data_IF_454903329131
#
_entry.id   IF_454903329131
#
_cell.length_a   1.000
_cell.length_b   1.000
_cell.length_c   1.000
_cell.angle_alpha   90.00
_cell.angle_beta   90.00
_cell.angle_gamma   90.00
#
_symmetry.space_group_name_H-M   'P 1'
#
loop_
_entity.id
_entity.type
_entity.pdbx_description
1 polymer ?
#
# COMPACT_ATOMS: atom_id res chain seq x y z
N UNK A 1 12.33 -17.34 -15.73
CA UNK A 1 13.31 -16.21 -15.17
C UNK A 1 13.37 -16.67 -14.23
N UNK A 2 12.33 -15.89 -13.53
CA UNK A 2 12.58 -16.07 -11.88
C UNK A 2 12.41 -17.57 -11.05
N UNK A 3 12.08 -18.01 -11.72
CA UNK A 3 11.80 -19.70 -11.01
C UNK A 3 12.87 -20.04 -11.22
N UNK A 4 13.47 -20.49 -12.28
CA UNK A 4 15.03 -20.84 -12.19
C UNK A 4 16.52 -20.44 -11.52
N UNK A 5 16.13 -18.73 -11.74
CA UNK A 5 16.93 -18.49 -10.25
C UNK A 5 16.67 -18.62 -8.41
N UNK A 6 15.36 -18.85 -8.51
CA UNK A 6 15.00 -19.14 -7.18
C UNK A 6 15.22 -20.40 -6.71
N UNK A 7 14.93 -21.71 -7.92
CA UNK A 7 15.52 -23.07 -7.55
C UNK A 7 17.31 -23.34 -7.55
N UNK A 8 17.79 -22.70 -8.18
CA UNK A 8 19.25 -22.99 -7.90
C UNK A 8 19.54 -22.00 -6.77
N UNK A 9 18.84 -20.71 -6.10
CA UNK A 9 19.40 -20.40 -4.84
C UNK A 9 19.10 -21.51 -3.56
N UNK A 10 18.05 -21.79 -4.25
CA UNK A 10 17.49 -22.34 -3.03
C UNK A 10 18.25 -23.93 -2.66
N UNK A 11 19.07 -24.37 -3.70
CA UNK A 11 20.06 -25.59 -3.50
C UNK A 11 19.35 -26.89 -3.56
N UNK A 12 18.46 -27.26 -3.55
CA UNK A 12 18.13 -28.36 -3.07
C UNK A 12 17.86 -29.73 -3.92
N UNK A 13 17.79 -29.09 -5.10
CA UNK A 13 17.46 -29.91 -6.37
C UNK A 13 18.39 -29.55 -7.62
N UNK A 14 18.58 -28.40 -7.65
CA UNK A 14 19.83 -27.83 -8.68
C UNK A 14 20.23 -26.33 -8.51
N UNK A 15 21.26 -26.31 -8.54
CA UNK A 15 22.21 -24.81 -8.06
C UNK A 15 23.48 -24.57 -9.19
N UNK A 16 23.53 -23.11 -9.37
CA UNK A 16 24.50 -22.35 -9.87
C UNK A 16 25.98 -23.00 -10.13
N UNK A 17 26.05 -23.87 -9.80
CA UNK A 17 27.60 -24.61 -9.93
C UNK A 17 27.69 -26.18 -10.11
N UNK A 18 26.20 -26.64 -9.97
CA UNK A 18 26.26 -27.91 -11.04
C UNK A 18 24.09 -27.62 -11.11
N UNK A 19 24.06 -26.68 -12.20
CA UNK A 19 22.37 -27.30 -12.65
C UNK A 19 21.95 -28.35 -13.31
N UNK A 20 21.07 -29.25 -12.77
CA UNK A 20 20.17 -30.24 -13.09
C UNK A 20 19.14 -29.24 -14.38
N UNK A 21 19.15 -29.70 -15.29
CA UNK A 21 18.86 -29.29 -16.67
C UNK A 21 17.51 -29.97 -16.91
N UNK A 22 17.13 -31.49 -16.69
CA UNK A 22 15.85 -32.14 -16.33
C UNK A 22 15.17 -31.63 -15.21
N UNK A 23 15.29 -31.26 -14.43
CA UNK A 23 14.70 -30.72 -12.92
C UNK A 23 14.59 -29.39 -13.78
N UNK A 24 15.06 -28.28 -13.64
CA UNK A 24 15.22 -26.95 -14.32
C UNK A 24 14.25 -27.19 -15.57
N UNK A 25 13.89 -27.78 -16.44
CA UNK A 25 13.23 -28.01 -17.51
C UNK A 25 11.80 -28.57 -17.12
N UNK A 26 11.75 -29.26 -16.32
CA UNK A 26 10.31 -29.89 -15.94
C UNK A 26 9.73 -28.49 -15.30
N UNK A 27 10.34 -27.49 -14.29
CA UNK A 27 9.72 -26.41 -13.76
C UNK A 27 9.33 -25.20 -14.34
N UNK A 28 9.75 -25.32 -15.50
CA UNK A 28 9.39 -24.44 -16.97
C UNK A 28 8.01 -25.23 -17.43
N UNK A 29 8.19 -26.30 -17.76
CA UNK A 29 7.04 -26.63 -18.48
C UNK A 29 5.62 -26.74 -17.14
N UNK A 30 6.20 -27.06 -16.35
CA UNK A 30 5.05 -27.06 -15.33
C UNK A 30 4.34 -25.40 -15.39
N UNK A 31 5.47 -24.31 -14.99
CA UNK A 31 4.75 -23.26 -14.99
C UNK A 31 3.91 -22.62 -16.47
N UNK A 32 4.45 -23.23 -17.51
CA UNK A 32 3.65 -22.93 -18.91
C UNK A 32 2.05 -23.63 -18.63
N UNK A 33 2.16 -24.83 -18.50
CA UNK A 33 0.99 -25.71 -18.04
C UNK A 33 0.13 -24.80 -16.93
N UNK A 34 0.52 -23.90 -15.83
CA UNK A 34 0.05 -23.57 -15.16
C UNK A 34 -0.83 -21.79 -15.70
N UNK A 35 0.21 -21.24 -16.38
CA UNK A 35 -0.22 -19.95 -16.99
C UNK A 35 -1.25 -20.14 -18.37
N UNK A 36 -1.25 -21.08 -19.33
CA UNK A 36 -1.36 -21.50 -20.59
C UNK A 36 -2.66 -22.86 -20.55
N UNK A 37 -2.37 -23.31 -19.33
CA UNK A 37 -3.52 -24.75 -19.20
C UNK A 37 -4.57 -24.71 -18.52
N UNK A 38 -4.83 -25.39 -18.20
CA UNK A 38 -6.69 -25.24 -17.54
C UNK A 38 -6.75 -24.46 -16.68
N UNK A 39 -5.57 -24.75 -15.40
CA UNK A 39 -5.76 -23.44 -13.88
C UNK A 39 -5.94 -22.32 -14.51
N UNK A 40 -5.02 -22.24 -15.08
CA UNK A 40 -5.41 -20.52 -15.90
C UNK A 40 -6.43 -19.13 -15.49
N UNK A 41 -7.30 -20.37 -15.72
CA UNK A 41 -8.86 -19.52 -15.42
C UNK A 41 -9.04 -18.92 -14.13
N UNK A 42 -8.37 -20.18 -13.51
CA UNK A 42 -8.88 -20.38 -12.04
C UNK A 42 -7.80 -19.39 -11.44
N UNK A 43 -6.78 -19.40 -11.61
CA UNK A 43 -5.79 -18.90 -10.68
C UNK A 43 -6.08 -17.42 -11.51
N UNK A 44 -6.49 -17.11 -12.30
CA UNK A 44 -6.67 -15.64 -12.92
C UNK A 44 -7.91 -14.92 -11.57
N UNK A 45 -8.62 -16.02 -11.63
CA UNK A 45 -10.06 -15.72 -10.51
C UNK A 45 -9.34 -15.13 -9.16
N UNK A 46 -8.42 -15.99 -8.88
CA UNK A 46 -8.13 -15.64 -7.33
C UNK A 46 -7.19 -14.79 -7.59
N UNK A 47 -6.49 -14.41 -8.43
CA UNK A 47 -5.35 -12.77 -8.25
C UNK A 47 -6.37 -11.89 -8.43
N UNK A 48 -7.56 -11.77 -9.19
CA UNK A 48 -8.92 -10.59 -9.59
C UNK A 48 -9.67 -10.72 -7.90
N UNK A 49 -10.23 -11.33 -7.40
CA UNK A 49 -10.38 -11.85 -5.82
C UNK A 49 -9.63 -11.25 -4.87
N UNK A 50 -8.61 -11.23 -5.17
CA UNK A 50 -7.24 -10.54 -3.81
C UNK A 50 -7.11 -8.91 -4.53
N UNK A 51 -6.84 -8.69 -5.91
CA UNK A 51 -6.13 -7.68 -6.14
C UNK A 51 -6.82 -6.66 -5.38
N UNK A 52 -7.64 -6.23 -5.39
CA UNK A 52 -8.21 -4.61 -4.42
C UNK A 52 -7.79 -4.78 -3.06
N UNK A 53 -7.60 -5.86 -2.59
CA UNK A 53 -7.37 -6.31 -1.12
C UNK A 53 -5.59 -6.05 -0.70
N UNK A 54 -4.57 -6.30 -2.29
CA UNK A 54 -3.47 -6.59 -2.29
C UNK A 54 -3.05 -4.91 -2.28
N UNK A 55 -4.08 -4.35 -3.34
CA UNK A 55 -3.94 -2.79 -3.45
C UNK A 55 -4.33 -2.03 -2.43
N UNK A 56 -5.31 -2.23 -1.35
CA UNK A 56 -5.37 -1.75 -0.27
C UNK A 56 -4.21 -2.07 0.77
N UNK A 57 -3.57 -3.09 0.93
CA UNK A 57 -2.55 -3.45 1.89
C UNK A 57 -0.90 -2.31 1.31
N UNK A 58 -1.13 -2.38 0.00
CA UNK A 58 0.25 -1.53 -0.84
C UNK A 58 -0.06 -0.45 -0.59
N UNK A 59 -1.31 0.68 -0.53
CA UNK A 59 -1.63 2.18 -0.26
C UNK A 59 -1.24 2.16 1.26
N UNK A 60 -1.81 1.30 2.14
CA UNK A 60 -1.89 1.24 3.96
C UNK A 60 -0.49 1.30 4.32
N UNK A 61 0.49 0.61 3.57
CA UNK A 61 2.42 0.21 3.74
C UNK A 61 3.15 1.80 2.99
N UNK A 62 2.82 2.05 2.16
CA UNK A 62 3.32 2.93 1.79
C UNK A 62 3.11 4.21 2.29
N UNK A 63 1.57 4.78 2.58
CA UNK A 63 1.02 5.61 3.36
C UNK A 63 2.18 5.88 4.90
N UNK A 64 2.15 4.59 5.61
CA UNK A 64 2.74 4.15 6.70
C UNK A 64 4.25 4.57 6.52
N UNK A 65 5.05 4.04 5.35
CA UNK A 65 6.33 4.12 5.16
C UNK A 65 6.60 5.63 5.37
N UNK A 66 5.78 6.73 4.42
CA UNK A 66 5.86 7.84 4.25
C UNK A 66 5.82 8.59 5.70
N UNK A 67 5.33 8.07 6.39
CA UNK A 67 4.37 9.10 7.71
C UNK A 67 4.88 8.67 9.24
N UNK A 68 5.05 7.38 9.26
CA UNK A 68 5.94 7.22 10.45
C UNK A 68 7.25 7.82 10.65
N UNK A 69 8.08 7.82 11.83
CA UNK A 69 9.44 8.74 12.10
C UNK A 69 10.60 7.92 11.18
N UNK A 70 11.34 8.81 11.04
CA UNK A 70 12.29 8.50 10.23
C UNK A 70 12.20 9.13 8.65
N UNK A 71 13.52 9.32 7.77
CA UNK A 71 13.39 9.45 6.81
C UNK A 71 12.67 8.58 5.40
N UNK A 72 11.62 8.89 5.02
CA UNK A 72 11.45 8.06 4.04
C UNK A 72 12.37 7.48 2.82
N UNK A 73 12.19 6.23 2.08
CA UNK A 73 12.74 6.16 0.98
C UNK A 73 12.00 5.64 -0.33
N UNK A 74 11.65 6.35 -1.46
CA UNK A 74 11.30 5.78 -2.52
C UNK A 74 12.11 5.36 -3.92
N UNK A 75 12.00 3.95 -3.82
CA UNK A 75 12.83 3.44 -4.86
C UNK A 75 11.98 3.77 -5.71
N UNK A 76 12.95 3.94 -7.38
CA UNK A 76 11.99 4.47 -8.56
C UNK A 76 11.18 3.74 -9.01
N UNK A 77 10.03 4.76 -9.57
CA UNK A 77 8.88 3.54 -10.19
C UNK A 77 7.68 3.71 -9.22
N UNK A 78 7.91 3.34 -7.90
CA UNK A 78 7.47 2.68 -6.80
C UNK A 78 6.07 3.70 -6.26
N UNK A 79 6.28 4.86 -7.15
CA UNK A 79 5.18 6.08 -6.69
C UNK A 79 4.02 5.36 -7.42
N UNK A 80 4.02 4.49 -8.50
CA UNK A 80 2.41 3.45 -8.62
C UNK A 80 3.02 2.06 -8.43
N UNK A 81 1.55 1.24 -8.32
CA UNK A 81 2.05 -0.05 -8.19
C UNK A 81 3.36 -0.97 -9.17
N UNK A 82 4.34 -1.71 -8.35
CA UNK A 82 4.91 -2.29 -8.91
C UNK A 82 5.00 -3.57 -8.81
N UNK A 83 5.06 -4.90 -9.15
CA UNK A 83 5.10 -6.26 -8.99
C UNK A 83 6.57 -7.19 -9.50
N UNK A 84 7.69 -6.52 -9.50
CA UNK A 84 8.82 -6.87 -9.88
C UNK A 84 9.30 -8.05 -9.15
N UNK A 85 9.58 -8.68 -9.48
CA UNK A 85 10.57 -10.09 -8.76
C UNK A 85 11.98 -9.40 -8.02
N UNK A 86 12.79 -10.71 -8.16
CA UNK A 86 14.29 -9.87 -7.65
C UNK A 86 14.76 -9.95 -8.83
N UNK A 87 15.99 -9.05 -8.56
CA UNK A 87 17.22 -8.73 -9.70
C UNK A 87 17.29 -10.17 -10.75
N UNK A 88 17.38 -9.43 -11.93
CA UNK A 88 17.28 -8.09 -12.36
C UNK A 88 15.88 -7.59 -12.74
N UNK A 89 14.82 -8.49 -12.65
CA UNK A 89 13.63 -7.97 -12.61
C UNK A 89 12.98 -6.20 -12.06
N UNK A 90 13.62 -6.30 -10.63
CA UNK A 90 13.18 -5.24 -10.47
C UNK A 90 14.49 -3.38 -10.93
N UNK A 91 15.09 -3.88 -12.07
CA UNK A 91 15.84 -2.87 -12.68
C UNK A 91 15.68 -2.80 -13.68
N UNK A 92 13.93 -3.09 -14.31
CA UNK A 92 13.62 -2.53 -15.54
C UNK A 92 13.53 -1.32 -15.82
N UNK A 93 13.56 -0.44 -17.40
CA UNK A 93 13.56 0.75 -17.46
C UNK A 93 12.20 1.66 -16.87
N UNK A 94 12.46 2.57 -15.81
CA UNK A 94 10.98 3.32 -15.19
C UNK A 94 10.53 4.30 -16.07
N UNK A 95 9.33 4.10 -16.87
CA UNK A 95 8.42 5.42 -17.63
C UNK A 95 8.13 6.10 -16.45
N UNK A 96 8.55 7.25 -16.60
CA UNK A 96 8.93 8.59 -16.39
C UNK A 96 7.56 9.53 -17.07
N UNK A 97 7.36 9.29 -18.77
CA UNK A 97 6.46 10.02 -18.94
C UNK A 97 5.33 9.76 -18.33
N UNK A 98 4.99 8.34 -18.34
CA UNK A 98 3.46 7.88 -17.33
C UNK A 98 3.28 8.09 -16.08
N UNK A 99 4.34 8.37 -15.30
CA UNK A 99 4.63 8.82 -13.97
C UNK A 99 4.64 10.64 -14.00
N UNK A 100 4.80 10.92 -14.56
CA UNK A 100 4.56 12.99 -15.21
C UNK A 100 3.10 13.06 -14.95
N UNK A 101 2.24 11.73 -16.23
CA UNK A 101 0.86 11.92 -17.10
C UNK A 101 0.16 11.80 -15.40
N UNK A 102 0.70 10.24 -14.62
CA UNK A 102 -0.58 9.95 -13.18
C UNK A 102 -0.34 10.95 -12.48
N UNK A 103 0.78 11.56 -11.47
CA UNK A 103 1.24 12.73 -11.19
C UNK A 103 0.69 14.36 -11.01
N UNK A 104 0.34 14.59 -12.62
CA UNK A 104 -0.42 15.99 -13.22
C UNK A 104 -2.13 15.31 -12.84
N UNK A 105 -2.36 14.08 -13.51
CA UNK A 105 -4.14 14.07 -13.07
C UNK A 105 -4.38 13.49 -11.82
N UNK A 106 -3.32 13.21 -10.79
CA UNK A 106 -3.84 13.01 -9.92
C UNK A 106 -4.94 11.86 -9.66
N UNK A 107 -4.76 10.83 -10.42
CA UNK A 107 -6.40 10.23 -10.68
C UNK A 107 -5.60 8.58 -10.40
N UNK A 108 -4.75 8.02 -10.31
CA UNK A 108 -4.14 7.20 -9.44
C UNK A 108 -3.70 6.83 -8.34
N UNK A 109 -4.55 5.85 -7.04
CA UNK A 109 -4.07 6.01 -5.58
C UNK A 109 -3.11 5.89 -5.47
N UNK A 110 -1.88 5.33 -5.45
CA UNK A 110 -0.53 5.49 -4.92
C UNK A 110 0.19 6.65 -5.34
N UNK A 111 -0.20 7.23 -6.58
CA UNK A 111 0.33 8.43 -6.94
C UNK A 111 -0.44 9.43 -6.04
N UNK A 112 -1.46 9.60 -5.57
CA UNK A 112 -2.00 10.13 -4.61
C UNK A 112 -1.79 10.70 -3.10
N UNK A 113 -1.77 9.17 -2.75
CA UNK A 113 -1.07 8.97 -1.23
C UNK A 113 0.46 9.68 -1.39
N UNK A 114 1.30 9.26 -2.53
CA UNK A 114 2.82 9.24 -2.81
C UNK A 114 3.27 10.64 -2.38
N UNK A 115 2.28 11.34 -3.67
CA UNK A 115 2.97 12.91 -3.77
C UNK A 115 1.92 13.82 -2.54
N UNK A 116 0.98 13.51 -1.97
CA UNK A 116 0.14 13.88 -0.94
C UNK A 116 0.96 13.72 0.76
N UNK A 117 1.78 12.74 0.62
CA UNK A 117 2.16 12.48 1.92
C UNK A 117 3.46 13.15 1.90
N UNK A 118 4.38 12.98 0.59
CA UNK A 118 5.64 13.85 0.35
C UNK A 118 5.65 15.66 0.18
N UNK A 119 4.86 16.19 0.00
CA UNK A 119 4.22 17.28 -0.37
C UNK A 119 3.28 17.98 1.36
N UNK A 120 2.82 16.85 1.96
CA UNK A 120 3.01 17.44 3.08
C UNK A 120 4.00 17.14 4.33
N UNK A 121 5.01 16.42 3.92
CA UNK A 121 6.26 16.22 4.73
C UNK A 121 6.95 17.27 4.68
N UNK A 122 7.36 17.92 3.40
CA UNK A 122 7.96 18.63 2.81
C UNK A 122 7.31 20.30 3.48
N UNK A 123 5.79 20.53 3.58
CA UNK A 123 5.43 21.54 3.88
C UNK A 123 5.21 21.52 5.77
N UNK A 124 5.40 20.45 6.18
CA UNK A 124 4.98 20.49 7.79
C UNK A 124 6.43 20.01 8.19
N UNK A 125 7.72 20.15 8.33
CA UNK A 125 8.94 19.40 8.54
C UNK A 125 8.51 19.24 10.17
N UNK A 126 8.43 20.07 10.78
CA UNK A 126 8.72 20.44 12.56
C UNK A 126 7.51 19.47 13.23
N UNK A 127 6.35 18.62 12.35
CA UNK A 127 5.49 17.60 12.53
C UNK A 127 6.41 16.39 12.23
N UNK A 128 7.17 15.93 11.10
CA UNK A 128 7.76 15.10 10.67
C UNK A 128 9.24 14.35 11.49
N UNK A 129 10.15 15.64 11.72
CA UNK A 129 11.05 15.96 12.30
C UNK A 129 11.50 15.20 13.57
N UNK A 130 10.46 16.05 14.60
CA UNK A 130 10.73 16.39 16.08
C UNK A 130 9.42 15.88 16.51
N UNK A 131 8.46 15.77 15.52
CA UNK A 131 6.92 15.94 16.33
C UNK A 131 6.88 14.58 17.19
N UNK A 132 5.48 14.50 18.21
CA UNK A 132 5.62 13.24 18.52
C UNK A 132 4.87 12.10 17.66
N UNK A 133 4.85 10.86 18.18
CA UNK A 133 4.07 9.81 17.58
C UNK A 133 3.01 9.41 18.65
N UNK A 134 1.93 9.41 18.39
CA UNK A 134 0.85 9.09 19.38
C UNK A 134 -0.35 7.88 18.24
N UNK A 135 -0.25 6.75 19.18
CA UNK A 135 -1.46 5.80 18.60
C UNK A 135 -2.79 6.77 18.76
N UNK A 136 -3.54 6.60 17.57
CA UNK A 136 -4.97 6.98 18.02
C UNK A 136 -6.23 5.65 18.28
N UNK A 137 -6.59 4.94 18.48
CA UNK A 137 -7.37 3.98 18.53
C UNK A 137 -8.51 4.12 17.98
N UNK A 138 -9.20 3.01 17.07
CA UNK A 138 -10.30 3.26 16.65
C UNK A 138 -11.79 2.42 18.19
N UNK A 139 -12.90 3.12 17.68
CA UNK A 139 -13.68 2.28 19.02
C UNK A 139 -14.83 1.64 17.63
N UNK A 140 -15.59 0.66 18.52
CA UNK A 140 -16.46 -0.03 17.18
C UNK A 140 -16.26 -1.47 17.18
N UNK A 141 -17.00 -2.28 16.26
CA UNK A 141 -16.62 -3.41 16.08
C UNK A 141 -15.79 -3.96 14.83
N UNK A 142 -15.27 -3.36 14.21
CA UNK A 142 -14.10 -3.27 13.51
C UNK A 142 -12.74 -2.22 13.76
N UNK A 143 -12.76 -2.02 15.02
CA UNK A 143 -11.54 -1.19 15.21
C UNK A 143 -10.50 -1.86 14.75
N UNK A 144 -10.20 -3.33 15.24
CA UNK A 144 -9.18 -4.15 14.91
C UNK A 144 -8.72 -4.02 13.79
N UNK A 145 -9.47 -2.93 12.32
CA UNK A 145 -8.76 -3.39 11.40
C UNK A 145 -8.65 -1.80 10.53
N UNK A 146 -8.60 -0.41 11.61
CA UNK A 146 -8.06 0.43 11.66
C UNK A 146 -7.14 0.92 12.19
N UNK A 147 -5.51 1.02 11.70
CA UNK A 147 -4.47 1.41 12.22
C UNK A 147 -4.13 2.87 12.20
N UNK A 148 -4.41 3.88 13.34
CA UNK A 148 -4.56 4.97 12.89
C UNK A 148 -3.33 5.61 13.95
N UNK A 149 -2.72 6.93 13.97
CA UNK A 149 -1.72 7.79 14.45
C UNK A 149 -1.62 8.94 13.98
N UNK A 150 -1.03 10.13 15.45
CA UNK A 150 -0.94 11.31 15.36
C UNK A 150 0.51 11.86 15.12
N UNK A 151 0.91 12.59 14.52
CA UNK A 151 1.95 12.82 13.87
C UNK A 151 2.40 14.42 14.97
N UNK A 152 2.22 14.91 15.68
CA UNK A 152 2.34 16.37 16.46
C UNK A 152 1.30 16.04 17.23
N UNK A 153 1.09 17.33 17.01
CA UNK A 153 -0.86 17.35 16.99
C UNK A 153 -1.68 18.04 15.77
N UNK A 154 -0.96 18.00 14.01
CA UNK A 154 -1.60 18.81 13.47
C UNK A 154 -1.77 17.70 12.30
N UNK A 155 -0.95 15.89 12.15
CA UNK A 155 -1.42 15.69 11.25
C UNK A 155 -2.02 13.79 11.61
N UNK A 156 -2.85 13.39 11.17
CA UNK A 156 -3.02 12.41 11.79
C UNK A 156 -3.31 11.34 9.90
N UNK A 157 -2.73 10.02 10.28
CA UNK A 157 -2.76 9.11 9.36
C UNK A 157 -3.78 7.72 10.13
N UNK A 158 -4.48 7.41 9.02
CA UNK A 158 -5.47 6.36 9.16
C UNK A 158 -5.09 5.05 8.26
N UNK A 159 -4.97 4.10 8.46
CA UNK A 159 -5.01 3.15 7.38
C UNK A 159 -5.66 1.90 7.54
N UNK A 160 -6.82 0.78 6.53
CA UNK A 160 -7.37 0.12 6.99
C UNK A 160 -6.27 -1.02 6.71
N UNK A 161 -6.76 -2.20 7.17
CA UNK A 161 -5.82 -3.89 7.29
C UNK A 161 -6.74 -4.76 7.23
N UNK A 162 -6.44 -6.12 6.93
CA UNK A 162 -7.13 -7.51 6.74
C UNK A 162 -8.24 -7.32 6.10
N UNK A 163 -8.28 -6.11 4.75
CA UNK A 163 -9.56 -6.18 4.26
C UNK A 163 -10.46 -6.89 3.54
N UNK A 164 -9.66 -8.12 3.43
CA UNK A 164 -10.69 -9.57 2.84
C UNK A 164 -11.47 -9.39 4.02
N UNK A 165 -11.47 -9.95 5.11
CA UNK A 165 -12.20 -10.07 6.22
C UNK A 165 -13.36 -8.89 6.45
N UNK A 166 -12.73 -7.52 6.02
CA UNK A 166 -13.70 -6.25 6.55
C UNK A 166 -14.71 -6.41 5.34
N UNK A 167 -13.54 -6.38 3.86
CA UNK A 167 -15.32 -6.17 2.82
C UNK A 167 -16.44 -7.77 3.46
N UNK A 168 -16.11 -8.82 4.10
CA UNK A 168 -17.09 -9.70 4.49
C UNK A 168 -18.13 -9.43 5.39
N UNK A 169 -17.99 -8.60 7.09
CA UNK A 169 -18.06 -7.95 7.76
C UNK A 169 -18.76 -6.48 7.59
N UNK A 170 -17.73 -5.66 7.43
CA UNK A 170 -18.05 -4.52 7.14
C UNK A 170 -17.49 -3.72 7.92
N UNK A 171 -17.60 -2.02 8.47
CA UNK A 171 -17.37 -1.31 9.26
C UNK A 171 -17.79 -1.73 10.15
N UNK A 172 -19.45 -1.58 10.11
CA UNK A 172 -20.18 -1.18 10.95
C UNK A 172 -20.49 -0.09 12.06
N UNK A 173 -20.05 0.04 12.77
CA UNK A 173 -20.47 0.83 14.02
C UNK A 173 -18.66 1.40 14.16
N UNK A 174 -18.10 1.51 13.25
CA UNK A 174 -16.59 1.80 13.94
C UNK A 174 -16.45 3.32 13.20
N UNK A 175 -16.07 3.97 14.37
CA UNK A 175 -15.38 5.55 14.12
C UNK A 175 -13.88 5.13 14.68
N UNK A 176 -13.41 7.03 14.48
CA UNK A 176 -12.36 7.31 14.82
C UNK A 176 -12.42 8.52 15.43
N UNK A 177 -12.37 8.92 16.64
CA UNK A 177 -12.51 9.78 17.08
C UNK A 177 -11.20 10.84 16.90
N UNK A 178 -10.94 11.91 16.28
CA UNK A 178 -10.19 12.63 16.07
C UNK A 178 -9.89 14.01 17.55
N UNK A 179 -8.91 14.22 17.27
CA UNK A 179 -8.74 15.66 18.49
C UNK A 179 -9.43 17.02 18.51
N UNK A 180 -9.72 17.25 18.79
CA UNK A 180 -10.46 18.87 18.45
C UNK A 180 -9.79 19.58 17.42
N UNK A 181 -11.02 20.01 16.22
CA UNK A 181 -10.29 20.80 14.91
C UNK A 181 -11.04 19.92 13.89
N UNK A 182 -10.77 20.74 13.00
CA UNK A 182 -10.88 20.68 11.37
C UNK A 182 -10.02 20.18 10.78
N UNK A 183 -10.16 18.82 10.41
CA UNK A 183 -9.29 18.26 9.75
C UNK A 183 -9.96 17.89 8.19
N UNK A 184 -8.64 18.35 7.44
CA UNK A 184 -8.83 18.05 5.74
C UNK A 184 -7.99 16.79 5.12
N UNK A 185 -9.09 16.01 4.74
CA UNK A 185 -7.90 15.07 4.12
C UNK A 185 -7.28 15.49 3.19
N UNK A 186 -5.74 14.99 3.05
CA UNK A 186 -4.92 15.56 2.18
C UNK A 186 -5.64 14.75 0.31
N UNK A 187 -5.57 13.58 0.87
CA UNK A 187 -5.97 12.62 -0.30
C UNK A 187 -7.66 13.04 -0.97
N UNK A 188 -8.44 13.54 -0.28
CA UNK A 188 -9.40 13.45 -1.13
C UNK A 188 -10.22 14.96 -0.96
N UNK A 189 -9.71 15.57 -0.17
CA UNK A 189 -10.12 17.09 0.09
C UNK A 189 -11.04 17.36 1.03
N UNK A 190 -11.75 15.73 1.34
CA UNK A 190 -12.82 15.85 2.71
C UNK A 190 -12.67 16.34 3.92
N UNK A 191 -13.55 17.29 4.37
CA UNK A 191 -13.21 17.96 6.00
C UNK A 191 -13.72 17.13 6.68
N UNK A 192 -13.30 16.43 7.67
CA UNK A 192 -13.50 15.65 9.39
C UNK A 192 -13.88 16.51 10.28
N UNK A 193 -14.71 16.40 11.06
CA UNK A 193 -14.28 16.77 12.87
C UNK A 193 -14.83 15.56 13.90
N UNK A 194 -14.67 15.71 15.03
CA UNK A 194 -15.13 14.83 16.11
C UNK A 194 -14.99 12.96 15.38
N UNK A 195 -15.62 12.32 15.79
CA UNK A 195 -15.93 11.11 15.86
C UNK A 195 -16.28 10.55 14.10
N UNK A 196 -15.68 10.70 12.56
CA UNK A 196 -16.54 10.52 11.97
C UNK A 196 -16.51 8.81 11.83
N UNK A 197 -17.10 8.31 10.72
CA UNK A 197 -17.33 6.99 10.84
C UNK A 197 -16.05 6.43 9.67
N UNK A 198 -16.14 5.43 10.09
CA UNK A 198 -14.44 4.44 9.39
C UNK A 198 -15.22 4.27 7.41
N UNK A 199 -16.43 4.09 7.42
CA UNK A 199 -17.15 4.14 6.03
C UNK A 199 -17.00 5.65 5.34
N UNK A 200 -17.16 6.44 6.08
CA UNK A 200 -16.81 8.05 5.77
C UNK A 200 -15.74 8.26 5.54
N UNK A 201 -14.59 7.65 6.82
CA UNK A 201 -13.42 8.42 6.20
C UNK A 201 -12.91 7.40 4.96
N UNK A 202 -12.99 6.14 5.06
CA UNK A 202 -12.75 5.19 3.87
C UNK A 202 -13.37 5.21 2.72
N UNK A 203 -14.33 6.02 2.67
CA UNK A 203 -15.23 6.15 1.22
C UNK A 203 -14.46 5.99 0.08
N UNK A 204 -13.53 6.64 -0.27
CA UNK A 204 -12.71 6.74 -1.60
C UNK A 204 -11.37 6.01 -1.49
N UNK A 205 -10.43 5.68 -0.51
CA UNK A 205 -9.83 5.73 -0.27
C UNK A 205 -9.55 4.34 0.64
N UNK A 206 -8.48 3.32 0.84
CA UNK A 206 -8.20 2.12 2.45
C UNK A 206 -7.47 2.84 3.04
N UNK A 207 -7.29 4.38 2.88
CA UNK A 207 -6.61 5.13 3.68
C UNK A 207 -6.48 6.55 4.34
N UNK A 208 -6.58 7.32 4.73
CA UNK A 208 -6.68 8.78 4.90
C UNK A 208 -5.49 9.22 5.65
N UNK A 209 -4.64 10.73 4.88
CA UNK A 209 -4.34 11.89 5.86
C UNK A 209 -4.72 12.64 6.03
N UNK A 210 -5.11 13.27 7.09
CA UNK A 210 -5.45 13.73 7.86
C UNK A 210 -4.66 15.18 7.82
N UNK A 211 -4.53 16.30 7.83
CA UNK A 211 -4.53 17.56 8.39
C UNK A 211 -5.05 18.57 8.91
N UNK A 212 -4.64 19.54 10.36
CA UNK A 212 -5.75 20.22 10.91
C UNK A 212 -5.41 21.50 10.34
N UNK A 213 -6.62 21.99 9.67
CA UNK A 213 -6.50 23.20 9.00
C UNK A 213 -7.52 24.16 10.16
N UNK A 214 -7.76 24.52 11.21
CA UNK A 214 -8.30 25.12 11.98
C UNK A 214 -6.71 25.44 13.21
N UNK A 215 -6.15 26.51 13.39
CA UNK A 215 -4.83 27.08 13.80
C UNK A 215 -3.86 27.71 13.31
#
# INVERSE_FOLDING_TARGET
>A
AYAEKAIREAATYTSWNDPDTEFEAGVHDWIDAIIDGPVSKELTALVARADPHAHNDSLGQKLLALTVPGVPDVYQGTELFDDSLVDPDNRRPVDYAVRRAALRARTDPKMRVVSAALWLRRDRPDVFLDGSYRPVPATGSAAAHLISFLRGDDVLVAVSRWTVKLAETGWGDTILTLPEGMWIDRLTGRTHAGAPAATELFADLPVALLERVDG
#
